data_IF_301566826554
#
_entry.id   IF_301566826554
#
_cell.length_a   1.000
_cell.length_b   1.000
_cell.length_c   1.000
_cell.angle_alpha   90.00
_cell.angle_beta   90.00
_cell.angle_gamma   90.00
#
_symmetry.space_group_name_H-M   'P 1'
#
loop_
_entity.id
_entity.type
_entity.pdbx_description
1 polymer ?
#
# COMPACT_ATOMS: atom_id res chain seq x y z
N UNK A 1 42.93 -32.64 26.83
CA UNK A 1 41.62 -32.67 25.58
C UNK A 1 40.03 -31.98 26.02
N UNK A 2 40.41 -30.97 27.24
CA UNK A 2 38.44 -30.62 27.52
C UNK A 2 38.55 -28.89 26.96
N UNK A 3 39.58 -28.23 26.94
CA UNK A 3 39.88 -26.95 25.90
C UNK A 3 38.96 -26.70 24.77
N UNK A 4 39.26 -27.66 23.81
CA UNK A 4 38.48 -27.46 22.69
C UNK A 4 36.90 -28.22 22.98
N UNK A 5 36.06 -28.61 23.64
CA UNK A 5 34.69 -28.63 23.81
C UNK A 5 33.69 -27.72 24.80
N UNK A 6 34.54 -26.81 24.96
CA UNK A 6 34.19 -25.40 25.92
C UNK A 6 34.17 -24.84 24.78
N UNK A 7 35.04 -24.44 24.04
CA UNK A 7 34.63 -23.63 22.86
C UNK A 7 33.64 -23.81 21.50
N UNK A 8 33.11 -24.75 21.36
CA UNK A 8 32.70 -25.82 20.70
C UNK A 8 31.31 -25.44 21.55
N UNK A 9 30.82 -25.58 22.59
CA UNK A 9 29.74 -24.98 23.16
C UNK A 9 29.11 -23.75 23.36
N UNK A 10 30.36 -22.70 23.90
CA UNK A 10 30.05 -21.45 23.57
C UNK A 10 29.54 -20.91 22.24
N UNK A 11 30.47 -21.72 20.89
CA UNK A 11 29.90 -21.52 19.58
C UNK A 11 28.88 -21.86 18.77
N UNK A 12 27.79 -23.26 19.52
CA UNK A 12 26.79 -23.52 19.22
C UNK A 12 25.44 -22.32 20.02
N UNK A 13 25.61 -22.20 21.25
CA UNK A 13 25.15 -21.34 21.88
C UNK A 13 24.76 -19.66 21.35
N UNK A 14 25.97 -19.65 20.89
CA UNK A 14 26.29 -18.03 19.87
C UNK A 14 25.80 -18.50 18.63
N UNK A 15 25.63 -19.89 18.10
CA UNK A 15 25.09 -19.76 16.40
C UNK A 15 23.21 -20.17 17.51
N UNK A 16 22.88 -20.66 18.06
CA UNK A 16 21.78 -20.54 17.81
C UNK A 16 20.61 -19.15 18.27
N UNK A 17 21.66 -18.14 18.83
CA UNK A 17 21.30 -16.92 19.55
C UNK A 17 21.23 -15.91 18.36
N UNK A 18 21.80 -16.21 16.49
CA UNK A 18 21.61 -15.69 15.59
C UNK A 18 19.89 -15.76 15.30
N UNK A 19 19.64 -17.30 15.17
CA UNK A 19 18.53 -17.62 14.97
C UNK A 19 16.98 -17.06 15.54
N UNK A 20 17.24 -16.90 16.68
CA UNK A 20 16.19 -16.58 17.04
C UNK A 20 15.22 -15.15 16.88
N UNK A 21 15.10 -14.46 15.97
CA UNK A 21 13.93 -13.50 15.68
C UNK A 21 13.15 -13.37 14.71
N UNK A 22 13.03 -15.30 14.39
CA UNK A 22 11.72 -15.37 13.74
C UNK A 22 11.61 -15.24 12.53
N UNK A 23 12.45 -13.82 11.63
CA UNK A 23 11.96 -13.48 10.73
C UNK A 23 12.19 -14.38 9.68
N UNK A 24 11.00 -14.41 8.85
CA UNK A 24 10.79 -15.13 7.42
C UNK A 24 11.04 -14.28 6.54
N UNK A 25 11.79 -14.58 5.45
CA UNK A 25 11.66 -13.93 3.84
C UNK A 25 9.83 -13.78 3.79
N UNK A 26 9.83 -12.49 3.41
CA UNK A 26 8.17 -11.90 2.86
C UNK A 26 7.94 -12.62 1.57
N UNK A 27 7.85 -13.65 1.48
CA UNK A 27 7.39 -14.02 0.06
C UNK A 27 6.14 -13.47 -0.62
N UNK A 28 5.41 -14.36 -1.40
CA UNK A 28 4.26 -13.33 -2.16
C UNK A 28 3.09 -13.36 -1.85
N UNK A 29 1.87 -12.48 -1.63
CA UNK A 29 0.93 -12.51 -1.14
C UNK A 29 -0.08 -13.51 -1.85
N UNK A 30 -0.49 -14.45 -1.17
CA UNK A 30 -0.85 -15.30 -1.75
C UNK A 30 -2.69 -15.18 -1.41
N UNK A 31 -3.74 -14.62 -2.41
CA UNK A 31 -4.82 -14.57 -2.34
C UNK A 31 -5.42 -15.83 -2.35
N UNK A 32 -6.61 -15.41 -1.39
CA UNK A 32 -7.97 -16.47 -1.64
C UNK A 32 -8.31 -17.49 -3.48
N UNK A 33 -8.51 -18.46 -3.61
CA UNK A 33 -8.69 -19.16 -4.89
C UNK A 33 -10.08 -18.12 -5.59
N UNK A 34 -10.83 -17.62 -4.20
CA UNK A 34 -11.89 -16.62 -5.10
C UNK A 34 -11.63 -15.38 -5.70
N UNK A 35 -9.86 -15.04 -5.40
CA UNK A 35 -10.00 -13.60 -5.92
C UNK A 35 -8.73 -14.10 -6.99
N UNK A 36 -8.53 -15.12 -7.11
CA UNK A 36 -7.32 -15.67 -7.88
C UNK A 36 -7.40 -14.86 -9.42
N UNK A 37 -7.88 -14.70 -9.68
CA UNK A 37 -7.78 -13.61 -11.11
C UNK A 37 -9.27 -12.59 -10.51
N UNK A 38 -8.06 -11.36 -10.97
CA UNK A 38 -9.14 -9.90 -10.35
C UNK A 38 -9.52 -8.88 -11.59
N UNK A 39 -10.97 -8.64 -12.07
CA UNK A 39 -11.16 -7.59 -12.92
C UNK A 39 -11.06 -6.46 -12.11
N UNK A 40 -10.35 -5.12 -12.64
CA UNK A 40 -10.47 -3.84 -11.71
C UNK A 40 -10.69 -2.85 -12.26
N UNK A 41 -12.25 -2.10 -11.46
CA UNK A 41 -12.97 -1.13 -12.07
C UNK A 41 -12.59 -0.11 -11.09
N UNK A 42 -11.90 0.59 -11.66
CA UNK A 42 -10.86 1.89 -11.12
C UNK A 42 -11.01 3.09 -11.54
N UNK A 43 -10.86 3.85 -10.73
CA UNK A 43 -10.51 5.41 -11.84
C UNK A 43 -9.14 5.66 -12.24
N UNK A 44 -8.93 6.40 -12.92
CA UNK A 44 -7.88 6.06 -13.69
C UNK A 44 -6.27 6.41 -12.64
N UNK A 45 -6.53 7.23 -11.63
CA UNK A 45 -5.15 7.26 -11.51
C UNK A 45 -4.47 6.15 -10.60
N UNK A 46 -5.14 5.62 -9.63
CA UNK A 46 -4.86 4.24 -8.76
C UNK A 46 -4.58 3.17 -9.27
N UNK A 47 -5.23 3.20 -11.19
CA UNK A 47 -5.25 1.92 -11.46
C UNK A 47 -3.99 1.25 -12.11
N UNK A 48 -3.28 2.05 -12.13
CA UNK A 48 -2.29 1.11 -12.81
C UNK A 48 -0.88 0.96 -11.77
N UNK A 49 -0.37 1.80 -11.01
CA UNK A 49 -0.28 1.61 -9.58
C UNK A 49 -0.58 0.12 -8.53
N UNK A 50 -1.94 0.03 -8.90
CA UNK A 50 -2.66 -1.33 -8.17
C UNK A 50 -2.41 -2.74 -9.44
N UNK A 51 -2.34 -2.29 -10.67
CA UNK A 51 -2.27 -3.87 -11.68
C UNK A 51 -0.20 -3.61 -11.34
N UNK A 52 0.17 -2.72 -11.53
CA UNK A 52 1.85 -3.35 -11.32
C UNK A 52 2.01 -3.91 -10.21
N UNK A 53 1.63 -3.78 -9.36
CA UNK A 53 1.93 -4.47 -7.96
C UNK A 53 1.15 -5.79 -7.73
N UNK A 54 -0.39 -6.19 -8.28
CA UNK A 54 -1.15 -7.14 -8.00
C UNK A 54 -0.16 -8.54 -9.13
N UNK A 55 0.39 -7.90 -10.40
CA UNK A 55 1.04 -8.60 -11.51
C UNK A 55 2.31 -8.93 -11.00
N UNK A 56 3.01 -7.65 -10.08
CA UNK A 56 4.46 -8.12 -9.86
C UNK A 56 4.16 -8.82 -8.57
N UNK A 57 3.13 -8.94 -7.90
CA UNK A 57 3.27 -10.39 -6.57
C UNK A 57 2.20 -11.66 -7.60
N UNK A 58 1.96 -11.58 -8.69
CA UNK A 58 2.05 -13.02 -9.51
C UNK A 58 0.28 -13.06 -9.32
N UNK A 59 -0.57 -11.98 -9.27
CA UNK A 59 -1.85 -12.16 -8.93
C UNK A 59 -2.22 -11.81 -10.90
N UNK A 60 -3.39 -12.44 -11.21
CA UNK A 60 -3.37 -12.52 -12.76
C UNK A 60 -5.04 -11.50 -12.51
N UNK A 61 -4.44 -10.49 -13.65
CA UNK A 61 -5.74 -9.40 -14.06
C UNK A 61 -6.21 -9.74 -15.32
N UNK A 62 -7.45 -10.13 -15.22
CA UNK A 62 -8.53 -10.28 -15.94
C UNK A 62 -8.81 -9.41 -17.12
N UNK A 63 -8.51 -9.74 -18.15
CA UNK A 63 -8.77 -8.48 -19.57
C UNK A 63 -10.42 -8.31 -19.51
N UNK A 64 -11.04 -9.18 -19.02
CA UNK A 64 -13.09 -8.43 -18.98
C UNK A 64 -13.42 -8.65 -17.74
N UNK A 65 -14.84 -8.10 -16.92
CA UNK A 65 -15.28 -8.70 -15.45
C UNK A 65 -15.83 -9.84 -15.82
N UNK A 66 -16.86 -10.82 -16.98
CA UNK A 66 -16.98 -11.86 -17.19
C UNK A 66 -15.61 -13.14 -16.96
N UNK A 67 -14.83 -12.65 -17.48
CA UNK A 67 -13.49 -13.99 -17.05
C UNK A 67 -13.28 -13.73 -16.11
N UNK A 68 -13.55 -13.03 -14.61
CA UNK A 68 -12.52 -12.81 -13.40
C UNK A 68 -13.05 -13.59 -12.51
N UNK A 69 -12.79 -13.74 -11.68
CA UNK A 69 -13.10 -15.01 -10.75
C UNK A 69 -13.63 -13.62 -9.47
N UNK A 70 -13.22 -12.48 -9.54
CA UNK A 70 -13.33 -11.40 -8.66
C UNK A 70 -13.60 -10.02 -9.11
N UNK A 71 -14.34 -9.21 -8.75
CA UNK A 71 -14.42 -7.77 -9.58
C UNK A 71 -13.95 -6.68 -8.16
N UNK A 72 -12.75 -5.62 -7.98
CA UNK A 72 -12.29 -5.21 -7.37
C UNK A 72 -13.05 -3.36 -7.97
N UNK A 73 -14.39 -3.59 -7.26
CA UNK A 73 -14.52 -1.89 -7.66
C UNK A 73 -14.29 -0.76 -6.52
N UNK A 74 -13.40 0.10 -7.02
CA UNK A 74 -13.48 1.50 -6.45
C UNK A 74 -14.34 2.30 -7.22
N UNK A 75 -15.40 2.58 -6.03
CA UNK A 75 -16.63 3.95 -5.75
C UNK A 75 -15.68 4.80 -5.34
N UNK A 76 -14.68 5.15 -4.52
CA UNK A 76 -14.32 6.53 -4.78
C UNK A 76 -12.86 6.40 -4.94
N UNK A 77 -12.44 8.23 -5.61
CA UNK A 77 -11.38 8.08 -5.72
C UNK A 77 -10.69 9.68 -5.44
N UNK A 78 -10.45 10.15 -4.19
CA UNK A 78 -10.13 11.75 -4.47
C UNK A 78 -8.82 12.21 -3.62
N UNK A 79 -8.40 13.55 -3.82
CA UNK A 79 -7.07 13.83 -3.77
C UNK A 79 -7.74 15.54 -3.48
N UNK A 80 -7.21 15.85 -1.99
CA UNK A 80 -7.60 17.10 -1.28
C UNK A 80 -6.19 17.73 -0.90
N UNK A 81 -6.18 19.17 -1.34
CA UNK A 81 -4.92 19.61 -0.41
C UNK A 81 -5.63 20.91 -0.15
N UNK A 82 -5.07 21.44 1.54
CA UNK A 82 -5.24 22.87 2.08
C UNK A 82 -4.05 23.29 2.83
N UNK A 83 -4.41 24.14 3.01
CA UNK A 83 -2.94 24.82 3.75
C UNK A 83 -3.61 24.80 5.67
N UNK A 84 -2.13 24.06 6.17
CA UNK A 84 -2.22 23.51 7.26
C UNK A 84 -1.61 24.53 8.50
N UNK A 85 -1.03 25.44 8.56
CA UNK A 85 -0.43 26.18 9.16
C UNK A 85 -0.05 27.59 7.66
N UNK A 86 -0.15 28.83 8.46
CA UNK A 86 0.49 30.15 8.02
C UNK A 86 1.44 30.53 9.36
N UNK A 87 2.38 31.30 8.26
CA UNK A 87 3.03 32.26 9.20
C UNK A 87 2.71 33.63 10.41
N UNK A 88 2.63 33.72 11.10
CA UNK A 88 1.82 34.21 12.45
C UNK A 88 2.26 35.73 12.37
N UNK A 89 3.23 36.50 11.71
CA UNK A 89 3.58 37.64 11.36
C UNK A 89 3.34 38.44 9.63
N UNK A 90 3.21 37.42 8.92
CA UNK A 90 3.07 37.99 7.28
C UNK A 90 1.65 36.90 7.19
N UNK A 91 1.02 35.88 7.59
CA UNK A 91 -0.12 35.24 7.18
C UNK A 91 0.08 34.48 6.20
N UNK A 92 1.44 34.32 5.45
CA UNK A 92 1.59 33.75 4.43
C UNK A 92 1.80 32.11 4.79
N UNK A 93 1.64 31.54 3.55
CA UNK A 93 1.23 29.62 4.02
C UNK A 93 2.48 28.97 4.16
N UNK A 94 2.88 28.17 4.94
CA UNK A 94 3.79 27.57 5.44
C UNK A 94 3.76 26.35 5.34
N UNK A 95 2.79 25.84 5.40
CA UNK A 95 2.84 23.76 5.34
C UNK A 95 1.83 23.82 4.71
N UNK A 96 1.23 22.80 3.86
CA UNK A 96 0.01 22.08 3.03
C UNK A 96 -0.10 20.66 3.46
N UNK A 97 -1.39 20.23 3.96
CA UNK A 97 -1.33 19.03 4.02
C UNK A 97 -2.40 18.49 2.64
N UNK A 98 -1.78 17.30 2.52
CA UNK A 98 -2.78 16.40 0.98
C UNK A 98 -2.96 15.04 1.94
N UNK A 99 -4.61 15.17 1.44
CA UNK A 99 -5.44 13.67 1.73
C UNK A 99 -5.38 12.89 0.36
N UNK A 100 -5.47 11.63 0.81
CA UNK A 100 -5.79 11.08 -0.48
C UNK A 100 -6.87 10.27 0.20
N UNK A 101 -7.99 10.05 -0.24
CA UNK A 101 -9.54 8.97 0.23
C UNK A 101 -9.63 7.85 -0.93
N UNK A 102 -9.60 6.55 -0.71
CA UNK A 102 -10.11 5.85 -1.71
C UNK A 102 -10.77 4.78 -0.88
N UNK A 103 -12.58 4.57 -1.71
CA UNK A 103 -13.28 3.52 -1.00
C UNK A 103 -13.38 2.45 -2.03
N UNK A 104 -13.41 1.42 -1.75
CA UNK A 104 -13.64 0.14 -2.62
C UNK A 104 -14.05 -0.77 -1.93
N UNK A 105 -14.68 -1.72 -2.69
CA UNK A 105 -15.00 -3.23 -2.47
C UNK A 105 -14.73 -4.43 -3.41
N UNK A 106 -15.00 -5.48 -3.11
CA UNK A 106 -15.09 -6.64 -3.61
C UNK A 106 -15.70 -7.53 -4.11
N UNK A 107 -16.46 -7.85 -5.16
CA UNK A 107 -17.39 -8.92 -5.72
C UNK A 107 -16.99 -9.93 -6.22
N UNK A 108 -17.88 -11.02 -6.00
CA UNK A 108 -17.54 -12.32 -7.41
C UNK A 108 -18.14 -11.90 -8.41
N UNK A 109 -18.07 -12.96 -9.29
CA UNK A 109 -18.41 -12.84 -10.52
C UNK A 109 -20.28 -12.49 -10.71
N UNK A 110 -20.51 -13.84 -9.68
CA UNK A 110 -22.25 -14.02 -9.42
C UNK A 110 -22.76 -12.60 -8.75
N UNK A 111 -22.01 -11.43 -8.15
CA UNK A 111 -22.57 -10.56 -7.68
C UNK A 111 -22.59 -10.66 -5.99
N UNK A 112 -22.03 -11.46 -5.57
CA UNK A 112 -22.14 -11.65 -3.95
C UNK A 112 -20.59 -10.89 -3.60
N UNK A 113 -21.02 -10.10 -2.36
CA UNK A 113 -20.38 -9.00 -1.64
C UNK A 113 -19.12 -10.25 -0.93
N UNK A 114 -17.77 -10.10 -1.97
CA UNK A 114 -16.37 -11.02 -0.91
C UNK A 114 -16.24 -10.29 -0.08
N UNK A 115 -15.53 -9.38 -0.28
CA UNK A 115 -14.63 -8.19 0.37
C UNK A 115 -15.81 -6.72 0.62
N UNK A 116 -16.76 -6.40 1.94
CA UNK A 116 -17.37 -5.62 1.98
C UNK A 116 -16.79 -4.48 1.81
N UNK A 117 -17.30 -3.17 1.47
CA UNK A 117 -16.93 -1.65 1.06
C UNK A 117 -15.93 -1.23 2.69
N UNK A 118 -14.73 -0.91 2.28
CA UNK A 118 -13.89 -0.30 3.03
C UNK A 118 -13.09 1.19 2.20
N UNK A 119 -13.07 1.72 3.09
CA UNK A 119 -12.06 3.16 2.74
C UNK A 119 -10.73 3.13 3.53
N UNK A 120 -9.73 3.70 2.68
CA UNK A 120 -8.36 4.11 3.10
C UNK A 120 -8.39 5.44 2.81
N UNK A 121 -7.36 6.10 3.90
CA UNK A 121 -7.57 7.49 4.38
C UNK A 121 -6.16 7.74 4.31
N UNK A 122 -5.33 8.47 3.52
CA UNK A 122 -3.94 9.28 3.84
C UNK A 122 -3.77 10.39 3.80
N UNK A 123 -2.64 10.97 4.79
CA UNK A 123 -2.30 12.33 4.76
C UNK A 123 -0.88 12.19 4.88
N UNK A 124 -0.84 13.31 4.21
CA UNK A 124 0.83 13.71 4.68
C UNK A 124 0.69 15.59 4.06
N UNK A 125 1.75 15.80 5.01
CA UNK A 125 2.09 17.35 4.96
C UNK A 125 3.34 17.11 4.68
N UNK A 126 3.45 18.74 3.73
CA UNK A 126 4.75 19.04 3.75
C UNK A 126 5.29 20.76 3.54
N UNK A 127 6.06 21.31 3.96
CA UNK A 127 6.60 22.11 4.09
C UNK A 127 6.78 23.30 2.56
N UNK A 128 5.84 24.39 2.59
CA UNK A 128 6.00 25.53 1.50
C UNK A 128 6.84 26.44 0.93
N UNK A 129 7.79 26.23 0.15
CA UNK A 129 8.54 27.34 0.37
C UNK A 129 7.92 28.58 -1.17
N UNK A 130 7.76 29.93 -0.76
CA UNK A 130 7.57 30.86 -1.75
C UNK A 130 8.66 31.03 -2.73
N UNK A 131 10.16 30.79 -1.89
CA UNK A 131 11.16 31.18 -2.58
C UNK A 131 11.58 29.91 -3.88
N UNK A 132 11.00 28.63 -3.62
CA UNK A 132 10.82 27.33 -4.43
C UNK A 132 9.77 27.20 -4.67
N UNK A 133 8.70 27.66 -5.32
CA UNK A 133 7.63 27.05 -5.52
C UNK A 133 7.23 26.22 -6.50
N UNK A 134 8.39 26.10 -7.65
CA UNK A 134 9.00 24.76 -8.75
C UNK A 134 9.12 23.65 -7.82
N UNK A 135 9.98 23.86 -6.82
CA UNK A 135 10.81 22.54 -6.01
C UNK A 135 9.41 22.02 -5.17
N UNK A 136 8.91 23.13 -4.59
CA UNK A 136 7.61 22.44 -3.80
C UNK A 136 6.37 21.47 -4.33
N UNK A 137 6.26 22.24 -5.75
CA UNK A 137 5.16 21.96 -6.48
C UNK A 137 5.60 20.06 -6.98
N UNK A 138 6.98 20.13 -7.19
CA UNK A 138 7.42 18.73 -7.18
C UNK A 138 7.86 17.84 -6.63
N UNK A 139 7.57 18.25 -5.36
CA UNK A 139 7.46 17.48 -3.80
C UNK A 139 6.15 17.22 -3.59
N UNK A 140 4.86 18.14 -4.21
CA UNK A 140 4.07 17.24 -3.81
C UNK A 140 3.58 16.29 -4.86
N UNK A 141 3.78 16.35 -6.31
CA UNK A 141 3.86 15.68 -7.33
C UNK A 141 4.52 14.18 -6.82
N UNK A 142 5.64 14.15 -5.93
CA UNK A 142 6.22 12.82 -5.13
C UNK A 142 5.18 12.24 -4.34
N UNK A 143 4.84 13.07 -3.46
CA UNK A 143 3.77 12.43 -2.04
C UNK A 143 2.66 12.19 -2.75
N UNK A 144 2.08 12.72 -3.48
CA UNK A 144 1.06 12.04 -4.29
C UNK A 144 1.16 10.84 -4.80
N UNK A 145 2.30 10.58 -5.54
CA UNK A 145 2.65 9.36 -6.40
C UNK A 145 3.01 8.43 -5.16
N UNK A 146 3.93 8.51 -3.99
CA UNK A 146 4.13 7.71 -2.90
C UNK A 146 2.35 7.50 -1.99
N UNK A 147 1.73 8.22 -2.24
CA UNK A 147 0.44 7.59 -1.50
C UNK A 147 -0.76 7.27 -2.39
N UNK A 148 -0.26 7.31 -3.81
CA UNK A 148 -0.91 6.41 -4.31
C UNK A 148 -0.43 5.03 -4.26
N UNK A 149 0.93 4.57 -4.06
CA UNK A 149 1.84 3.59 -3.95
C UNK A 149 0.81 2.98 -2.55
N UNK A 150 1.42 3.25 -1.98
CA UNK A 150 0.60 3.35 -0.16
C UNK A 150 -0.41 2.46 -0.60
N UNK A 151 -1.17 3.58 -0.94
CA UNK A 151 -2.64 3.03 -1.32
C UNK A 151 -3.17 1.50 -1.50
N UNK A 152 -2.53 1.17 -2.87
CA UNK A 152 -2.43 0.21 -3.45
C UNK A 152 -2.10 -1.04 -2.79
N UNK A 153 -0.48 -0.68 -2.38
CA UNK A 153 -0.50 -1.48 -0.99
C UNK A 153 -1.14 -2.42 0.20
N UNK A 154 -1.90 -1.11 0.75
CA UNK A 154 -2.97 -1.31 1.45
C UNK A 154 -4.13 -2.19 1.06
N UNK A 155 -4.47 -1.90 -0.47
CA UNK A 155 -5.34 -2.90 -0.50
C UNK A 155 -5.55 -4.37 -1.19
N UNK A 156 -3.83 -4.51 -1.27
CA UNK A 156 -2.99 -5.58 -1.84
C UNK A 156 -3.14 -6.48 -0.48
N UNK A 157 -2.59 -5.86 0.63
CA UNK A 157 -2.96 -6.43 2.02
C UNK A 157 -4.23 -6.80 2.48
N UNK A 158 -5.40 -6.11 2.34
CA UNK A 158 -6.58 -6.01 2.78
C UNK A 158 -7.32 -7.46 1.91
N UNK A 159 -6.90 -7.45 0.69
CA UNK A 159 -6.94 -8.54 -0.29
C UNK A 159 -6.75 -10.20 -0.16
N UNK A 160 -5.11 -10.10 0.70
CA UNK A 160 -4.95 -11.35 1.21
C UNK A 160 -5.27 -11.83 2.49
N UNK A 161 -4.94 -10.48 3.36
CA UNK A 161 -5.85 -10.84 4.61
C UNK A 161 -7.28 -11.47 4.50
N UNK A 162 -8.19 -11.45 3.76
CA UNK A 162 -9.63 -11.59 3.68
C UNK A 162 -9.24 -12.96 3.79
N UNK A 163 -10.23 -13.83 4.14
CA UNK A 163 -10.34 -15.56 4.78
C UNK A 163 -11.59 -15.48 4.67
N UNK A 164 -12.26 -16.40 3.81
CA UNK A 164 -13.80 -16.48 3.64
C UNK A 164 -14.23 -17.44 5.04
#
# INVERSE_FOLDING_TARGET
>A
MIFPLRLIGIFIIAASLLTGCGFHLRGNFTLPDSMSSLYIQVPTHLANELMVLLEGNGIAIAPDRDVANAILVVEQESFDKRTLSVDSKSGKEREHELAYTISYRVLATDGRELLPKRTINLVRDYVFDESAVLGTTQEEGVLYKEMRQDAAHQILRHLAAWSP
#
